data_IF_339799467574
#
_entry.id   IF_339799467574
#
_cell.length_a   1.000
_cell.length_b   1.000
_cell.length_c   1.000
_cell.angle_alpha   90.00
_cell.angle_beta   90.00
_cell.angle_gamma   90.00
#
_symmetry.space_group_name_H-M   'P 1'
#
loop_
_entity.id
_entity.type
_entity.pdbx_description
1 polymer ?
#
# COMPACT_ATOMS: atom_id res chain seq x y z
N UNK A 1 1.40 -16.47 7.55
CA UNK A 1 0.23 -15.17 6.76
C UNK A 1 0.88 -13.92 7.64
N UNK A 2 1.62 -13.33 6.81
CA UNK A 2 2.51 -12.43 7.38
C UNK A 2 3.00 -11.37 6.65
N UNK A 3 2.80 -10.15 6.65
CA UNK A 3 3.74 -8.91 6.15
C UNK A 3 2.91 -7.68 6.23
N UNK A 4 3.11 -6.85 7.22
CA UNK A 4 2.39 -5.06 7.18
C UNK A 4 2.63 -4.26 6.27
N UNK A 5 2.39 -4.25 5.26
CA UNK A 5 2.94 -3.15 4.57
C UNK A 5 2.34 -1.89 4.49
N UNK A 6 2.90 -0.61 4.86
CA UNK A 6 2.48 0.51 4.99
C UNK A 6 3.48 1.53 3.97
N UNK A 7 2.72 1.79 2.69
CA UNK A 7 3.18 2.47 1.83
C UNK A 7 3.14 4.10 1.92
N UNK A 8 4.48 4.95 2.18
CA UNK A 8 4.51 6.20 2.11
C UNK A 8 5.26 7.01 1.60
N UNK A 9 5.23 7.92 0.53
CA UNK A 9 5.85 8.56 -0.11
C UNK A 9 6.69 8.16 -1.51
N UNK A 10 6.09 9.07 -2.83
CA UNK A 10 6.74 9.27 -3.80
C UNK A 10 7.56 11.27 -3.76
N UNK A 11 8.73 10.91 -3.53
CA UNK A 11 8.93 12.63 -3.97
C UNK A 11 9.56 12.97 -5.62
N UNK A 12 8.69 13.84 -6.38
CA UNK A 12 10.03 14.62 -7.31
C UNK A 12 10.80 15.02 -6.54
N UNK A 13 11.99 15.61 -7.24
CA UNK A 13 13.26 16.14 -6.15
C UNK A 13 12.88 17.81 -6.40
N UNK A 14 11.85 18.01 -6.67
CA UNK A 14 11.26 19.93 -6.51
C UNK A 14 10.41 19.70 -4.81
N UNK A 15 11.94 20.68 -4.39
CA UNK A 15 11.73 20.78 -2.54
C UNK A 15 10.77 21.36 -2.00
N UNK A 16 9.11 21.58 -2.89
CA UNK A 16 8.36 22.35 -2.35
C UNK A 16 7.34 21.27 -2.21
N UNK A 17 6.86 20.08 -2.79
CA UNK A 17 5.67 19.24 -2.96
C UNK A 17 6.60 18.02 -1.88
N UNK A 18 6.58 18.15 -1.30
CA UNK A 18 6.30 17.03 -0.35
C UNK A 18 4.87 16.62 -0.12
N UNK A 19 4.68 14.90 -0.44
CA UNK A 19 3.35 14.49 -0.47
C UNK A 19 3.40 13.37 -0.85
N UNK A 20 2.34 12.07 0.41
CA UNK A 20 1.81 11.12 0.41
C UNK A 20 1.46 10.93 -0.92
N UNK A 21 1.70 9.75 -1.59
CA UNK A 21 0.76 8.93 -2.85
C UNK A 21 -0.64 9.30 -2.51
N UNK A 22 -1.21 9.12 -3.41
CA UNK A 22 -2.98 9.25 -3.47
C UNK A 22 -3.23 8.09 -2.09
N UNK A 23 -3.59 8.37 -0.86
CA UNK A 23 -4.00 7.77 -0.18
C UNK A 23 -3.29 6.31 0.31
N UNK A 24 -1.73 6.96 0.20
CA UNK A 24 -0.53 6.07 0.66
C UNK A 24 -0.20 5.76 2.17
N UNK A 25 -1.08 6.41 2.96
CA UNK A 25 -0.72 5.90 4.30
C UNK A 25 -2.30 5.18 4.43
N UNK A 26 -3.06 4.57 3.74
CA UNK A 26 -4.24 3.47 4.24
C UNK A 26 -5.15 4.56 4.84
N UNK A 27 -5.39 5.69 5.54
CA UNK A 27 -6.29 6.35 6.36
C UNK A 27 -7.80 6.47 5.77
N UNK A 28 -7.92 6.36 4.02
CA UNK A 28 -9.13 5.81 3.68
C UNK A 28 -9.72 4.32 3.56
N UNK A 29 -10.02 3.92 3.48
CA UNK A 29 -10.44 2.48 3.94
C UNK A 29 -11.61 2.02 3.06
N UNK A 30 -11.72 0.44 2.63
CA UNK A 30 -12.61 0.00 1.64
C UNK A 30 -14.29 -0.02 2.66
N UNK A 31 -15.00 0.08 2.06
CA UNK A 31 -16.80 0.07 2.08
C UNK A 31 -17.00 -1.65 3.49
N UNK A 32 -17.74 -1.18 4.08
CA UNK A 32 -18.07 -2.61 5.10
C UNK A 32 -18.68 -4.04 3.95
N UNK A 33 -19.29 -3.56 2.88
CA UNK A 33 -19.73 -4.74 2.17
C UNK A 33 -18.18 -5.05 1.34
N UNK A 34 -17.23 -4.64 1.38
CA UNK A 34 -15.97 -4.71 0.51
C UNK A 34 -15.34 -5.73 1.59
N UNK A 35 -15.30 -5.69 2.64
CA UNK A 35 -14.61 -6.55 3.48
C UNK A 35 -15.54 -8.20 4.29
N UNK A 36 -15.20 -8.86 4.42
CA UNK A 36 -15.03 -9.91 5.17
C UNK A 36 -14.25 -10.06 6.37
N UNK A 37 -14.62 -9.20 7.80
CA UNK A 37 -13.91 -8.99 8.89
C UNK A 37 -13.14 -8.17 7.91
N UNK A 38 -11.73 -8.37 8.22
CA UNK A 38 -10.43 -7.78 8.03
C UNK A 38 -10.28 -7.76 6.38
N UNK A 39 -10.40 -8.85 6.21
CA UNK A 39 -10.20 -9.65 4.50
C UNK A 39 -10.61 -8.39 3.42
N UNK A 40 -10.30 -7.92 2.64
CA UNK A 40 -10.37 -6.90 1.57
C UNK A 40 -11.30 -7.97 0.41
N UNK A 41 -12.02 -7.79 0.10
CA UNK A 41 -12.88 -8.79 -0.88
C UNK A 41 -13.03 -8.56 -2.29
N UNK A 42 -13.27 -6.96 -2.53
CA UNK A 42 -12.79 -6.58 -3.90
C UNK A 42 -11.31 -6.01 -4.13
N UNK A 43 -10.73 -6.53 -5.48
CA UNK A 43 -9.17 -5.79 -5.53
C UNK A 43 -9.45 -4.47 -5.76
N UNK A 44 -10.17 -3.72 -6.00
CA UNK A 44 -10.49 -2.30 -5.94
C UNK A 44 -10.86 -1.57 -4.48
N UNK A 45 -11.58 -2.48 -3.55
CA UNK A 45 -11.93 -1.49 -2.44
C UNK A 45 -11.19 -0.59 -1.48
N UNK A 46 -9.82 -0.33 -1.81
CA UNK A 46 -9.00 0.61 -1.58
C UNK A 46 -8.82 1.70 -2.25
N UNK A 47 -9.41 2.68 -1.95
CA UNK A 47 -9.35 3.97 -2.70
C UNK A 47 -7.87 4.03 -3.30
N UNK A 48 -7.51 4.72 -4.49
CA UNK A 48 -6.35 4.68 -5.29
C UNK A 48 -5.53 3.27 -5.35
N UNK A 49 -6.15 2.09 -5.12
CA UNK A 49 -4.88 0.97 -4.59
C UNK A 49 -5.64 -0.54 -5.32
N UNK A 50 -5.18 -1.14 -6.35
CA UNK A 50 -5.17 -2.38 -6.42
C UNK A 50 -4.62 -3.57 -5.81
N UNK A 51 -5.46 -4.36 -4.92
CA UNK A 51 -4.95 -5.12 -4.68
C UNK A 51 -5.05 -6.68 -5.01
N UNK A 52 -4.49 -7.81 -5.21
CA UNK A 52 -4.54 -9.18 -5.50
C UNK A 52 -3.67 -9.93 -4.03
N UNK A 53 -4.53 -11.43 -4.66
CA UNK A 53 -4.27 -12.26 -2.97
C UNK A 53 -4.76 -12.08 -1.63
N UNK A 54 -4.05 -12.46 -0.91
CA UNK A 54 -4.63 -11.87 0.55
C UNK A 54 -4.14 -11.02 1.19
N UNK A 55 -5.72 -10.19 1.51
CA UNK A 55 -4.62 -8.51 1.83
C UNK A 55 -5.83 -8.03 3.00
N UNK A 56 -5.25 -7.75 3.99
CA UNK A 56 -6.42 -7.23 5.10
C UNK A 56 -5.78 -5.87 5.12
N UNK A 57 -7.30 -4.70 5.56
CA UNK A 57 -7.09 -4.07 6.24
C UNK A 57 -7.41 -3.78 7.69
N UNK A 58 -6.14 -3.14 8.30
CA UNK A 58 -5.74 -3.27 9.90
C UNK A 58 -5.90 -1.71 10.47
N UNK A 59 -6.38 -1.98 11.45
CA UNK A 59 -6.28 -0.62 12.46
C UNK A 59 -5.31 -1.00 13.58
N UNK A 60 -5.03 0.67 13.93
CA UNK A 60 -3.79 0.55 14.88
C UNK A 60 -4.54 0.07 16.33
N UNK A 61 -3.86 -0.42 16.97
CA UNK A 61 -4.53 -1.44 18.11
C UNK A 61 -4.82 -2.99 18.06
N UNK A 62 -5.19 -3.17 16.35
CA UNK A 62 -6.03 -4.59 16.69
C UNK A 62 -5.08 -5.55 17.17
N UNK A 63 -5.87 -6.54 17.45
CA UNK A 63 -5.13 -7.62 17.91
C UNK A 63 -5.42 -8.76 16.95
N UNK A 64 -4.99 -10.17 16.80
CA UNK A 64 -4.84 -11.39 16.50
C UNK A 64 -4.62 -12.28 16.74
N UNK A 65 -5.16 -13.21 18.17
CA UNK A 65 -5.86 -13.75 19.50
C UNK A 65 -4.59 -13.02 20.80
N UNK A 66 -3.83 -12.99 21.05
CA UNK A 66 -2.78 -12.21 21.79
C UNK A 66 -1.96 -11.36 21.39
N UNK A 67 -1.77 -11.44 19.74
CA UNK A 67 -0.86 -10.56 19.01
C UNK A 67 -1.07 -8.97 18.62
N UNK A 68 -0.49 -8.42 18.79
CA UNK A 68 -0.70 -6.67 18.66
C UNK A 68 -0.22 -6.38 17.21
N UNK A 69 -0.95 -6.22 16.33
CA UNK A 69 -0.63 -5.97 15.18
C UNK A 69 -0.57 -4.51 14.84
N UNK A 70 0.86 -4.57 14.54
CA UNK A 70 1.77 -3.09 14.76
C UNK A 70 1.47 -2.53 13.20
N UNK A 71 0.32 -1.43 13.35
CA UNK A 71 0.45 -0.23 11.89
C UNK A 71 1.78 0.88 12.21
N UNK A 72 2.43 1.01 11.91
CA UNK A 72 3.99 1.75 11.65
C UNK A 72 3.52 3.52 11.58
N UNK A 73 2.57 3.71 11.10
CA UNK A 73 2.40 5.27 10.71
C UNK A 73 0.91 5.57 11.01
N UNK A 74 0.22 6.64 11.47
CA UNK A 74 -0.98 6.45 11.21
C UNK A 74 -2.41 5.65 11.91
N UNK A 75 -3.35 5.91 11.65
CA UNK A 75 -4.50 4.83 11.98
C UNK A 75 -4.89 3.16 11.39
N UNK A 76 -3.99 3.13 10.55
CA UNK A 76 -4.66 2.14 9.51
C UNK A 76 -3.60 1.82 8.60
N UNK A 77 -3.04 0.19 8.27
CA UNK A 77 -2.56 -0.17 7.25
C UNK A 77 -3.05 -1.51 6.42
N UNK A 78 -1.99 -1.70 5.41
CA UNK A 78 -2.62 -3.33 4.97
C UNK A 78 -1.63 -4.33 5.03
N UNK A 79 -2.37 -5.49 5.53
CA UNK A 79 -1.70 -6.71 5.90
C UNK A 79 -1.68 -7.59 4.73
N UNK A 80 -0.16 -7.80 4.06
CA UNK A 80 -0.38 -8.60 2.96
C UNK A 80 -0.17 -10.26 3.31
N UNK A 81 -0.61 -11.14 2.58
CA UNK A 81 -0.29 -12.39 2.94
C UNK A 81 0.64 -12.98 2.03
N UNK A 82 1.04 -14.36 1.63
CA UNK A 82 1.88 -14.56 0.87
C UNK A 82 1.16 -14.16 -0.63
N UNK A 83 2.49 -13.68 -0.83
CA UNK A 83 1.89 -13.24 -2.76
C UNK A 83 1.29 -12.49 -2.88
N UNK A 84 0.63 -12.08 -1.85
CA UNK A 84 -0.08 -11.02 -2.20
C UNK A 84 0.56 -9.26 -2.69
N UNK A 85 0.20 -8.71 -3.50
CA UNK A 85 0.65 -7.38 -4.03
C UNK A 85 -0.76 -5.95 -3.42
N UNK A 86 0.13 -5.23 -3.32
CA UNK A 86 -0.73 -3.76 -3.83
C UNK A 86 0.42 -3.00 -5.05
N UNK A 87 -1.19 -2.41 -5.92
CA UNK A 87 -0.09 -1.59 -6.60
C UNK A 87 -1.01 -0.25 -7.02
N UNK A 88 -0.13 0.57 -7.40
CA UNK A 88 -1.01 2.11 -7.99
C UNK A 88 -0.44 2.60 -8.79
N UNK A 89 -1.28 3.02 -10.08
CA UNK A 89 -1.00 3.57 -11.10
C UNK A 89 -0.62 5.18 -11.21
N UNK A 90 0.57 5.53 -11.44
CA UNK A 90 1.12 7.43 -10.62
C UNK A 90 0.96 7.62 -11.97
N UNK A 91 0.46 8.89 -12.41
CA UNK A 91 1.55 10.04 -13.50
C UNK A 91 2.44 10.73 -12.79
N UNK A 92 3.14 10.39 -13.23
CA UNK A 92 4.27 11.41 -13.58
C UNK A 92 5.05 12.09 -14.35
N UNK A 93 5.99 13.00 -13.94
CA UNK A 93 6.59 14.05 -15.01
C UNK A 93 7.61 13.51 -15.38
N UNK A 94 7.61 13.17 -17.11
CA UNK A 94 8.92 13.25 -17.82
C UNK A 94 10.18 13.39 -17.14
N UNK A 95 11.24 12.92 -17.32
CA UNK A 95 12.63 13.69 -16.93
C UNK A 95 12.37 13.72 -15.44
N UNK A 96 11.92 13.97 -14.68
CA UNK A 96 12.11 13.85 -13.46
C UNK A 96 12.37 12.76 -12.81
N UNK A 97 13.25 12.88 -11.39
CA UNK A 97 14.20 12.25 -10.59
C UNK A 97 13.26 12.16 -9.56
N UNK A 98 12.59 10.84 -9.14
CA UNK A 98 11.15 10.41 -7.98
C UNK A 98 12.33 9.55 -7.05
N UNK A 99 11.88 9.38 -5.73
CA UNK A 99 12.41 8.86 -4.52
C UNK A 99 11.37 8.49 -3.85
N UNK A 100 10.68 7.28 -3.71
CA UNK A 100 9.95 6.32 -3.21
C UNK A 100 10.38 6.34 -0.99
N UNK A 101 9.68 5.99 -0.23
CA UNK A 101 10.08 5.17 0.59
C UNK A 101 8.80 4.82 1.64
N UNK A 102 8.53 4.02 2.34
CA UNK A 102 7.04 3.26 2.58
C UNK A 102 7.99 2.26 4.29
N UNK A 103 7.24 2.16 5.27
CA UNK A 103 7.26 1.48 6.26
C UNK A 103 6.80 0.23 6.31
N UNK A 104 7.30 -0.32 6.32
CA UNK A 104 7.41 -2.31 6.49
C UNK A 104 7.26 -2.42 8.45
N UNK A 105 6.20 -3.38 8.78
CA UNK A 105 6.34 -3.75 10.31
C UNK A 105 6.09 -5.48 10.00
N UNK A 106 7.25 -5.91 10.49
CA UNK A 106 6.83 -7.80 10.89
C UNK A 106 5.94 -8.22 11.99
N UNK A 107 4.55 -9.05 11.46
CA UNK A 107 3.71 -9.68 12.12
C UNK A 107 4.43 -10.86 13.14
N UNK A 108 5.41 -11.45 12.30
CA UNK A 108 6.32 -13.05 12.70
C UNK A 108 7.43 -12.89 12.30
N UNK A 109 8.06 -14.12 13.26
CA UNK A 109 9.80 -13.97 13.35
C UNK A 109 10.35 -15.04 12.04
N UNK A 110 9.64 -15.48 11.08
CA UNK A 110 9.89 -15.74 9.81
C UNK A 110 10.33 -14.85 8.78
N UNK A 111 11.53 -15.69 7.72
CA UNK A 111 12.00 -14.76 6.80
C UNK A 111 11.51 -14.11 5.76
N UNK A 112 11.04 -12.83 5.71
CA UNK A 112 10.54 -12.58 4.82
C UNK A 112 10.76 -11.47 4.21
N UNK A 113 10.31 -11.42 2.29
CA UNK A 113 10.79 -11.08 1.36
C UNK A 113 9.80 -10.07 0.72
N UNK A 114 9.94 -8.75 1.00
CA UNK A 114 9.19 -7.65 0.23
C UNK A 114 9.83 -7.30 -0.92
N UNK A 115 9.02 -7.44 -2.32
CA UNK A 115 9.40 -6.99 -3.14
C UNK A 115 8.86 -5.29 -3.85
N UNK A 116 9.80 -4.52 -4.21
CA UNK A 116 8.76 -3.24 -4.69
C UNK A 116 9.84 -3.24 -6.09
N UNK A 117 8.87 -2.90 -6.40
CA UNK A 117 8.86 -2.75 -8.37
C UNK A 117 8.42 -1.28 -9.07
N UNK A 118 9.18 -0.80 -10.33
CA UNK A 118 8.25 0.75 -10.39
C UNK A 118 8.42 -0.07 -12.12
N UNK A 119 7.05 -0.12 -12.23
CA UNK A 119 6.67 -0.51 -14.03
C UNK A 119 6.57 0.92 -14.44
N UNK A 120 7.72 1.70 -15.48
CA UNK A 120 7.30 2.84 -16.45
C UNK A 120 6.58 2.32 -17.80
N UNK A 121 4.81 2.95 -17.63
CA UNK A 121 4.10 2.26 -18.72
C UNK A 121 4.21 3.72 -19.59
N UNK A 122 4.96 3.83 -20.70
CA UNK A 122 4.92 4.93 -21.73
C UNK A 122 3.39 4.22 -22.16
N UNK A 123 2.71 5.84 -22.08
CA UNK A 123 1.29 5.88 -22.30
C UNK A 123 1.91 6.42 -23.80
N UNK A 124 1.39 6.06 -25.46
CA UNK A 124 1.59 6.43 -26.34
C UNK A 124 0.20 7.42 -26.63
N UNK A 125 0.46 8.73 -26.43
CA UNK A 125 0.09 9.56 -26.95
C UNK A 125 -0.65 9.22 -28.13
N UNK A 126 -1.12 8.84 -28.48
CA UNK A 126 -1.94 8.53 -29.91
C UNK A 126 -2.82 9.90 -30.29
N UNK A 127 -1.81 10.71 -30.87
CA UNK A 127 -2.65 12.15 -31.80
C UNK A 127 -3.63 12.16 -32.16
N UNK A 128 -4.48 11.96 -32.31
CA UNK A 128 -5.81 12.65 -33.19
C UNK A 128 -6.01 14.44 -32.97
#
# INVERSE_FOLDING_TARGET
MDTSLVISYAVPYDIHKFGLLPNGNFEYGPKQSELKGTVVTNPHAIPNWEISGFVEYIKSGQKQGDMLLVVPEGGFAVRLGNEASIKQKLKVKKGGFYSITFSAARTCAQEETLNVSIIPTLRKDTGE
#
